data_IF_163536438439
#
_entry.id   IF_163536438439
#
_cell.length_a   1.000
_cell.length_b   1.000
_cell.length_c   1.000
_cell.angle_alpha   90.00
_cell.angle_beta   90.00
_cell.angle_gamma   90.00
#
_symmetry.space_group_name_H-M   'P 1'
#
loop_
_entity.id
_entity.type
_entity.pdbx_description
1 polymer ?
#
# COMPACT_ATOMS: atom_id res chain seq x y z
N UNK A 1 8.49 24.94 -8.72
CA UNK A 1 8.53 26.01 -7.61
C UNK A 1 7.24 25.55 -6.98
N UNK A 2 7.56 26.83 -5.57
CA UNK A 2 6.15 26.19 -4.63
C UNK A 2 5.43 27.46 -5.19
N UNK A 3 3.92 27.12 -5.13
CA UNK A 3 2.82 28.15 -5.10
C UNK A 3 2.38 28.80 -3.77
N UNK A 4 3.06 30.60 -4.15
CA UNK A 4 2.24 31.19 -3.73
C UNK A 4 0.98 32.14 -3.79
N UNK A 5 0.17 31.70 -4.51
CA UNK A 5 -0.89 32.76 -4.95
C UNK A 5 -1.89 32.81 -3.33
N UNK A 6 -1.84 32.16 -2.50
CA UNK A 6 -2.91 32.26 -1.35
C UNK A 6 -2.30 31.16 0.06
N UNK A 7 -2.56 31.70 1.21
CA UNK A 7 -2.41 31.39 1.80
C UNK A 7 -2.93 29.48 2.12
N UNK A 8 -3.44 28.88 1.50
CA UNK A 8 -3.92 27.17 1.34
C UNK A 8 -3.24 26.49 0.29
N UNK A 9 -2.12 27.36 -0.68
CA UNK A 9 -1.67 27.17 -1.91
C UNK A 9 -0.23 26.16 -1.31
N UNK A 10 0.46 26.59 -0.50
CA UNK A 10 1.87 26.07 0.16
C UNK A 10 1.10 24.84 0.14
N UNK A 11 0.30 24.74 1.27
CA UNK A 11 0.02 23.29 1.64
C UNK A 11 -1.05 22.63 0.93
N UNK A 12 -1.52 22.82 0.29
CA UNK A 12 -2.27 22.00 -1.36
C UNK A 12 -0.92 21.28 -2.09
N UNK A 13 0.02 22.27 -2.06
CA UNK A 13 1.59 21.82 -2.89
C UNK A 13 1.70 20.82 -2.61
N UNK A 14 2.23 20.86 -1.36
CA UNK A 14 3.08 19.72 -0.62
C UNK A 14 2.28 18.55 -0.50
N UNK A 15 1.00 18.32 -0.55
CA UNK A 15 0.29 16.84 -0.73
C UNK A 15 -0.29 16.42 -1.71
N UNK A 16 0.54 17.47 -3.12
CA UNK A 16 0.20 16.67 -4.08
C UNK A 16 1.22 15.77 -4.90
N UNK A 17 0.45 14.45 -5.20
CA UNK A 17 1.19 13.27 -5.96
C UNK A 17 1.13 13.85 -7.77
N UNK A 18 1.56 13.30 -8.17
CA UNK A 18 1.58 12.92 -9.42
C UNK A 18 2.07 11.69 -10.14
N UNK A 19 1.14 11.25 -11.11
CA UNK A 19 1.16 10.02 -11.91
C UNK A 19 2.53 9.79 -12.52
N UNK A 20 2.88 8.81 -12.59
CA UNK A 20 4.06 9.17 -14.05
C UNK A 20 3.50 8.64 -15.67
N UNK A 21 2.78 9.68 -15.58
CA UNK A 21 1.68 8.71 -17.24
C UNK A 21 2.20 9.87 -17.36
N UNK A 22 2.66 10.02 -18.97
CA UNK A 22 2.72 10.78 -19.69
C UNK A 22 0.88 11.75 -19.98
N UNK A 23 0.96 12.68 -20.42
CA UNK A 23 -0.47 13.74 -20.12
C UNK A 23 -0.66 14.34 -21.45
N UNK A 24 -0.38 13.12 -22.69
CA UNK A 24 -1.17 13.29 -23.93
C UNK A 24 -2.52 12.18 -24.57
N UNK A 25 -2.14 11.32 -23.37
CA UNK A 25 -2.37 10.20 -23.59
C UNK A 25 -4.10 10.20 -23.45
N UNK A 26 -5.40 9.73 -24.18
CA UNK A 26 -6.45 9.31 -23.80
C UNK A 26 -6.96 8.04 -22.75
N UNK A 27 -6.12 7.95 -22.06
CA UNK A 27 -5.90 6.49 -20.82
C UNK A 27 -6.78 6.87 -19.74
N UNK A 28 -8.76 6.80 -20.31
CA UNK A 28 -9.22 7.03 -18.81
C UNK A 28 -9.02 6.24 -17.84
N UNK A 29 -8.96 5.01 -17.49
CA UNK A 29 -8.54 3.60 -16.19
C UNK A 29 -7.88 4.63 -15.30
N UNK A 30 -6.75 4.93 -15.63
CA UNK A 30 -5.76 5.64 -14.87
C UNK A 30 -5.81 6.82 -14.04
N UNK A 31 -6.78 7.58 -14.86
CA UNK A 31 -7.61 8.70 -14.40
C UNK A 31 -8.72 8.97 -13.73
N UNK A 32 -9.67 7.89 -13.42
CA UNK A 32 -10.70 7.43 -12.95
C UNK A 32 -10.83 7.69 -11.21
N UNK A 33 -11.12 7.76 -10.60
CA UNK A 33 -11.95 7.57 -9.27
C UNK A 33 -11.83 6.34 -8.78
N UNK A 34 -10.95 5.40 -8.50
CA UNK A 34 -10.87 4.42 -7.89
C UNK A 34 -11.44 4.02 -6.54
N UNK A 35 -12.15 3.21 -6.09
CA UNK A 35 -12.54 3.15 -4.68
C UNK A 35 -12.06 2.71 -3.67
N UNK A 36 -10.39 2.13 -4.15
CA UNK A 36 -8.89 2.09 -3.26
C UNK A 36 -8.75 3.11 -2.49
N UNK A 37 -8.93 4.26 -3.69
CA UNK A 37 -8.44 5.41 -2.92
C UNK A 37 -9.08 6.01 -1.43
N UNK A 38 -10.37 5.88 -1.24
CA UNK A 38 -10.98 5.85 0.06
C UNK A 38 -10.06 6.30 1.16
N UNK A 39 -10.94 7.60 1.69
CA UNK A 39 -9.83 7.89 2.88
C UNK A 39 -8.24 8.36 2.52
N UNK A 40 -7.56 8.18 1.59
CA UNK A 40 -6.16 8.45 1.82
C UNK A 40 -6.14 9.66 0.30
N UNK A 41 -6.79 9.58 -0.85
CA UNK A 41 -6.93 10.64 -1.60
C UNK A 41 -7.87 11.91 -1.20
N UNK A 42 -8.11 12.75 -1.91
CA UNK A 42 -9.08 14.19 -1.90
C UNK A 42 -9.41 13.93 -3.47
N UNK A 43 -10.98 13.40 -2.94
CA UNK A 43 -11.68 12.56 -4.17
C UNK A 43 -11.76 13.96 -5.74
N UNK A 44 -12.30 15.15 -4.88
CA UNK A 44 -12.37 16.77 -5.93
C UNK A 44 -10.87 17.03 -5.75
N UNK A 45 -9.64 16.17 -5.33
CA UNK A 45 -8.91 17.09 -4.98
C UNK A 45 -7.70 17.38 -7.09
N UNK A 46 -8.23 17.45 -8.04
CA UNK A 46 -7.24 17.31 -9.26
C UNK A 46 -7.93 18.12 -10.31
N UNK A 47 -6.80 19.07 -10.60
CA UNK A 47 -6.74 20.07 -11.70
C UNK A 47 -7.37 19.58 -13.08
N UNK A 48 -8.07 20.24 -13.55
CA UNK A 48 -8.94 19.99 -14.86
C UNK A 48 -8.10 19.81 -16.10
N UNK A 49 -8.70 19.59 -17.27
CA UNK A 49 -7.95 19.63 -18.31
C UNK A 49 -7.19 18.15 -18.64
N UNK A 50 -5.79 18.27 -19.17
CA UNK A 50 -4.94 17.35 -18.92
C UNK A 50 -4.29 16.42 -18.23
N UNK A 51 -4.19 17.17 -17.32
CA UNK A 51 -3.87 16.86 -15.61
C UNK A 51 -5.08 15.78 -15.17
N UNK A 52 -6.20 16.21 -15.57
CA UNK A 52 -7.21 15.64 -15.04
C UNK A 52 -6.79 13.86 -14.62
N UNK A 53 -7.13 13.49 -13.29
CA UNK A 53 -7.10 12.31 -12.60
C UNK A 53 -5.63 11.60 -12.60
N UNK A 54 -4.48 12.63 -13.07
CA UNK A 54 -3.45 12.52 -13.11
C UNK A 54 -2.33 12.81 -11.53
N UNK A 55 -2.84 14.22 -11.54
CA UNK A 55 -2.47 14.93 -10.03
C UNK A 55 -3.32 15.07 -9.46
N UNK A 56 -3.27 14.27 -7.82
CA UNK A 56 -4.02 14.47 -6.75
C UNK A 56 -3.68 14.65 -5.71
N UNK A 57 -4.19 15.28 -4.91
CA UNK A 57 -3.67 15.17 -3.71
C UNK A 57 -4.24 14.32 -2.54
N UNK A 58 -3.53 14.21 -1.17
CA UNK A 58 -3.63 13.14 -0.05
C UNK A 58 -4.62 13.98 0.59
N UNK A 59 -5.48 12.59 1.22
CA UNK A 59 -6.50 13.22 2.29
C UNK A 59 -5.74 13.88 3.55
N UNK A 60 -6.38 14.64 4.33
CA UNK A 60 -5.94 15.31 5.25
C UNK A 60 -4.89 14.01 6.61
N UNK A 61 -5.71 13.09 7.04
CA UNK A 61 -5.56 12.31 7.75
C UNK A 61 -4.32 11.14 6.98
N UNK A 62 -3.69 11.06 5.86
CA UNK A 62 -3.31 10.14 5.49
C UNK A 62 -1.74 10.17 6.59
N UNK A 63 -1.38 9.14 6.40
CA UNK A 63 0.21 8.98 6.69
C UNK A 63 0.99 7.66 5.88
N UNK A 64 2.38 8.29 5.29
CA UNK A 64 3.14 7.36 4.01
C UNK A 64 4.01 6.44 4.99
N UNK A 65 3.82 5.33 4.56
CA UNK A 65 5.05 4.56 5.40
C UNK A 65 6.43 5.07 4.96
N UNK A 66 7.15 5.43 6.01
CA UNK A 66 8.66 5.50 5.74
C UNK A 66 9.30 3.97 6.10
N UNK A 67 8.86 3.01 6.06
CA UNK A 67 9.92 1.98 5.75
C UNK A 67 9.82 1.35 8.11
N UNK A 68 10.05 0.06 8.04
CA UNK A 68 10.56 -0.55 9.66
C UNK A 68 11.37 -1.88 9.00
N UNK A 69 12.33 -2.63 10.07
CA UNK A 69 12.92 -3.14 9.77
C UNK A 69 12.14 -4.97 9.66
N UNK A 70 12.59 -5.29 8.86
CA UNK A 70 11.78 -6.84 8.51
C UNK A 70 12.09 -8.03 9.75
N UNK A 71 13.46 -7.88 10.43
CA UNK A 71 14.19 -8.95 10.95
C UNK A 71 13.01 -8.92 12.76
N UNK A 72 12.41 -8.41 13.07
CA UNK A 72 11.85 -8.41 14.47
C UNK A 72 10.33 -9.49 13.71
N UNK A 73 9.94 -9.35 12.86
CA UNK A 73 8.68 -9.93 12.30
C UNK A 73 9.31 -11.35 11.80
N UNK A 74 10.45 -11.74 11.50
CA UNK A 74 10.76 -12.71 10.55
C UNK A 74 11.16 -13.74 12.01
N UNK A 75 12.05 -13.25 13.24
CA UNK A 75 12.06 -13.81 14.30
C UNK A 75 10.94 -14.17 15.27
N UNK A 76 9.95 -13.53 15.44
CA UNK A 76 8.64 -13.71 15.60
C UNK A 76 7.86 -14.93 15.18
N UNK A 77 7.58 -14.59 13.45
CA UNK A 77 7.02 -16.08 12.98
C UNK A 77 8.02 -17.13 13.15
N UNK A 78 8.98 -17.17 13.62
CA UNK A 78 10.09 -18.77 13.38
C UNK A 78 9.67 -19.24 14.72
N UNK A 79 9.60 -18.22 15.88
CA UNK A 79 8.81 -18.57 17.55
C UNK A 79 7.65 -19.04 17.49
N UNK A 80 6.69 -18.32 16.23
CA UNK A 80 5.06 -18.31 16.33
C UNK A 80 4.58 -19.61 15.31
N UNK A 81 5.50 -20.91 15.59
CA UNK A 81 5.20 -21.89 14.21
C UNK A 81 4.73 -21.43 13.54
N UNK A 82 5.52 -20.81 12.44
CA UNK A 82 5.56 -21.16 11.06
C UNK A 82 6.37 -21.97 10.80
N UNK A 83 6.12 -22.80 9.86
CA UNK A 83 6.91 -24.23 9.15
C UNK A 83 7.31 -23.82 8.06
N UNK A 84 8.68 -23.81 8.04
CA UNK A 84 10.37 -23.86 7.46
C UNK A 84 10.07 -24.92 6.39
N UNK A 85 10.02 -24.88 5.10
CA UNK A 85 10.37 -25.42 3.93
C UNK A 85 10.75 -26.41 4.14
N UNK A 86 12.38 -26.62 4.72
CA UNK A 86 12.95 -28.32 5.22
C UNK A 86 12.29 -28.99 5.82
N UNK A 87 11.42 -28.90 6.32
CA UNK A 87 10.66 -29.33 7.17
C UNK A 87 9.38 -29.53 6.63
N UNK A 88 8.63 -29.37 5.35
CA UNK A 88 7.03 -29.53 5.00
C UNK A 88 7.11 -30.15 3.68
N UNK A 89 6.36 -31.56 3.99
CA UNK A 89 6.21 -32.10 2.54
C UNK A 89 4.94 -31.10 1.68
N UNK A 90 5.58 -31.10 0.50
CA UNK A 90 4.60 -30.25 -0.89
C UNK A 90 3.05 -30.56 -0.81
N UNK A 91 2.93 -31.95 -0.25
CA UNK A 91 1.65 -32.36 -0.30
C UNK A 91 0.38 -31.71 0.85
N UNK A 92 1.01 -31.11 2.08
CA UNK A 92 0.58 -30.25 2.78
C UNK A 92 0.48 -28.87 2.99
N UNK A 93 1.08 -28.04 1.64
CA UNK A 93 0.98 -26.78 1.71
C UNK A 93 -0.32 -26.48 1.00
N UNK A 94 -1.09 -27.65 0.03
CA UNK A 94 -2.16 -26.89 -0.02
C UNK A 94 -3.58 -26.82 0.74
N UNK A 95 -3.12 -27.63 1.92
CA UNK A 95 -4.30 -27.18 3.09
C UNK A 95 -3.74 -26.04 4.15
N UNK A 96 -2.57 -25.33 3.98
CA UNK A 96 -1.78 -24.71 4.98
C UNK A 96 -2.11 -23.28 4.40
N UNK A 97 -1.86 -22.02 5.37
CA UNK A 97 -1.98 -20.65 4.60
C UNK A 97 -0.85 -20.84 4.29
N UNK A 98 -0.26 -19.87 3.37
CA UNK A 98 1.03 -19.63 2.99
C UNK A 98 1.42 -17.46 3.36
N UNK A 99 2.25 -17.67 3.89
CA UNK A 99 2.57 -16.27 4.74
C UNK A 99 3.81 -15.55 3.87
N UNK A 100 3.78 -14.56 3.77
CA UNK A 100 4.73 -13.85 3.59
C UNK A 100 5.07 -12.48 3.71
N UNK A 101 6.38 -12.51 3.19
CA UNK A 101 6.80 -10.90 4.51
C UNK A 101 7.26 -10.04 3.20
N UNK A 102 7.18 -8.40 2.60
CA UNK A 102 7.73 -8.28 1.78
C UNK A 102 7.55 -9.06 0.37
N UNK A 103 6.52 -9.71 0.12
CA UNK A 103 6.72 -10.21 -1.17
C UNK A 103 7.25 -11.85 -0.87
N UNK A 104 8.36 -12.03 0.23
CA UNK A 104 9.42 -13.03 0.47
C UNK A 104 7.89 -14.05 0.92
N UNK A 105 8.11 -15.72 0.20
CA UNK A 105 7.33 -16.50 1.27
C UNK A 105 8.33 -16.79 2.05
N UNK A 106 7.68 -16.95 3.46
CA UNK A 106 8.28 -17.36 4.51
C UNK A 106 8.44 -18.84 4.91
N UNK A 107 7.25 -19.13 5.13
CA UNK A 107 6.24 -20.75 5.49
C UNK A 107 4.79 -20.66 5.21
N UNK A 108 4.26 -21.63 6.02
CA UNK A 108 2.75 -22.02 5.78
C UNK A 108 2.76 -22.08 7.45
N UNK A 109 1.69 -21.97 7.89
CA UNK A 109 0.99 -21.55 8.78
C UNK A 109 -0.95 -22.71 8.85
N UNK A 110 -1.27 -23.52 9.99
CA UNK A 110 -1.68 -24.32 9.83
C UNK A 110 -3.07 -23.51 10.76
N UNK A 111 -2.85 -22.27 11.84
CA UNK A 111 -3.94 -22.10 12.16
C UNK A 111 -3.87 -20.19 12.25
N UNK A 112 -4.18 -20.00 11.03
CA UNK A 112 -3.69 -18.45 10.60
C UNK A 112 -4.89 -17.42 11.33
N UNK A 113 -5.71 -17.83 12.36
CA UNK A 113 -6.87 -16.94 12.38
C UNK A 113 -6.06 -16.35 13.86
N UNK A 114 -5.60 -17.42 14.77
CA UNK A 114 -5.01 -16.93 16.06
C UNK A 114 -3.72 -16.24 15.65
N UNK A 115 -3.04 -16.47 14.52
CA UNK A 115 -1.82 -15.54 14.47
C UNK A 115 -1.85 -14.51 13.72
N UNK A 116 -3.28 -13.99 13.77
CA UNK A 116 -3.81 -12.70 12.96
C UNK A 116 -4.08 -11.79 14.27
N UNK A 117 -4.84 -12.55 14.84
CA UNK A 117 -5.45 -12.40 16.19
C UNK A 117 -4.30 -11.58 17.52
N UNK A 118 -2.92 -12.13 17.39
CA UNK A 118 -1.77 -12.11 17.77
C UNK A 118 -0.66 -10.63 17.61
N UNK A 119 -1.06 -11.11 15.89
CA UNK A 119 -0.38 -9.54 15.41
C UNK A 119 -0.72 -8.80 15.63
N UNK A 120 -2.41 -8.56 15.66
CA UNK A 120 -3.14 -7.37 15.59
C UNK A 120 -3.42 -6.84 17.13
#
# INVERSE_FOLDING_TARGET
VLNHLTYASPMSYLRRLNSPIGREGKLAKPRQLHNSQWGMMYPAGTPEGQACGLVKNLALMVYVTVGSAANPILEFLEEWSTENFEKISPAVIDQAIKFFVNGCWVGIHRSPDLLVKTLR
#
